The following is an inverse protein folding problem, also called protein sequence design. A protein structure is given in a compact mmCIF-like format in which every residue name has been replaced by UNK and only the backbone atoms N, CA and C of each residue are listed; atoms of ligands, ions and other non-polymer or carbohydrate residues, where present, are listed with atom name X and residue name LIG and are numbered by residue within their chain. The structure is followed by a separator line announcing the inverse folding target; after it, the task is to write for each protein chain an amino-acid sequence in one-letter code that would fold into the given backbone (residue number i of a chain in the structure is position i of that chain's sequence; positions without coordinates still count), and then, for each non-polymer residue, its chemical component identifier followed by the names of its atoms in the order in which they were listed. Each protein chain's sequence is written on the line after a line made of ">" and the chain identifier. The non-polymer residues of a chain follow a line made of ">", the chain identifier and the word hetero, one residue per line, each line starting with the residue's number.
data_IF_811997598556
#
_entry.id   IF_811997598556
#
_cell.length_a   1.000
_cell.length_b   1.000
_cell.length_c   1.000
_cell.angle_alpha   90.00
_cell.angle_beta   90.00
_cell.angle_gamma   90.00
#
_symmetry.space_group_name_H-M   'P 1'
#
loop_
_entity.id
_entity.type
_entity.pdbx_description
1 polymer ?
#
# COMPACT_ATOMS: atom_id res chain seq x y z
N UNK A 1 -16.73 23.41 -10.70
CA UNK A 1 -16.88 22.03 -11.11
C UNK A 1 -14.79 21.94 -10.26
N UNK A 2 -15.38 21.69 -9.11
CA UNK A 2 -13.65 21.93 -8.19
C UNK A 2 -13.33 20.67 -9.34
N UNK A 3 -11.87 20.49 -9.49
CA UNK A 3 -10.63 19.49 -9.97
C UNK A 3 -10.57 19.33 -8.66
N UNK A 4 -11.06 18.11 -8.29
CA UNK A 4 -10.08 17.34 -7.15
C UNK A 4 -8.88 17.32 -7.20
N UNK A 5 -7.39 17.70 -6.69
CA UNK A 5 -6.55 17.39 -6.78
C UNK A 5 -6.01 15.46 -7.04
N UNK A 6 -5.55 14.85 -7.95
CA UNK A 6 -5.27 13.22 -7.88
C UNK A 6 -4.57 13.20 -7.28
N UNK A 7 -5.11 12.20 -6.49
CA UNK A 7 -3.93 11.32 -5.52
C UNK A 7 -4.10 10.14 -5.27
N UNK A 8 -2.82 9.41 -5.06
CA UNK A 8 -2.67 8.11 -5.21
C UNK A 8 -2.64 7.93 -3.57
N UNK A 9 -3.59 7.15 -3.21
CA UNK A 9 -3.52 6.87 -1.66
C UNK A 9 -3.51 4.74 -1.68
N UNK A 10 -2.60 4.42 -1.10
CA UNK A 10 -2.56 2.65 -0.73
C UNK A 10 -2.88 2.51 0.76
N UNK A 11 -4.43 1.73 1.10
CA UNK A 11 -4.77 1.04 2.05
C UNK A 11 -4.10 -0.52 2.26
N UNK A 12 -3.24 -0.73 3.63
CA UNK A 12 -2.67 -1.95 3.42
C UNK A 12 -3.50 -2.23 4.70
N UNK A 13 -3.11 -3.65 5.59
CA UNK A 13 -3.78 -3.99 6.51
C UNK A 13 -3.39 -5.69 6.43
N UNK A 14 -3.58 -6.22 7.42
CA UNK A 14 -4.33 -7.36 7.33
C UNK A 14 -5.81 -8.16 6.75
N UNK A 15 -5.72 -9.14 7.21
CA UNK A 15 -6.93 -10.01 6.71
C UNK A 15 -8.35 -9.38 8.07
N UNK A 16 -9.46 -9.13 7.50
CA UNK A 16 -9.83 -8.64 8.64
C UNK A 16 -10.10 -7.43 9.07
N UNK A 17 -9.23 -6.37 8.55
CA UNK A 17 -8.49 -5.41 9.16
C UNK A 17 -9.57 -4.14 9.23
N UNK A 18 -10.26 -3.75 8.02
CA UNK A 18 -11.63 -3.10 7.81
C UNK A 18 -10.65 -2.09 6.29
N UNK A 19 -10.12 -2.72 6.21
CA UNK A 19 -9.11 -1.84 5.04
C UNK A 19 -10.05 -1.96 3.44
N UNK A 20 -10.96 -2.78 3.22
CA UNK A 20 -11.83 -2.65 2.17
C UNK A 20 -13.42 -1.88 1.95
N UNK A 21 -13.56 -1.39 3.31
CA UNK A 21 -14.78 -0.50 3.83
C UNK A 21 -13.79 0.74 4.69
N UNK A 22 -12.57 0.82 4.74
CA UNK A 22 -12.46 2.26 4.68
C UNK A 22 -11.73 2.67 3.30
N UNK A 23 -11.43 2.00 2.62
CA UNK A 23 -10.84 2.12 1.05
C UNK A 23 -12.44 2.61 0.18
N UNK A 24 -13.63 2.25 0.78
CA UNK A 24 -14.76 2.88 0.14
C UNK A 24 -14.87 3.78 0.45
N UNK A 25 -14.97 3.91 1.67
CA UNK A 25 -15.08 5.21 1.99
C UNK A 25 -14.27 6.90 1.66
N UNK A 26 -13.10 6.33 1.30
CA UNK A 26 -12.28 7.20 0.84
C UNK A 26 -12.69 7.61 -0.86
N UNK A 27 -13.35 7.08 -1.29
CA UNK A 27 -14.43 7.17 -2.52
C UNK A 27 -15.58 7.26 -2.54
N UNK A 28 -16.17 7.55 -1.32
CA UNK A 28 -17.87 7.71 -1.17
C UNK A 28 -18.23 9.13 -2.03
N UNK A 29 -17.46 10.19 -2.06
CA UNK A 29 -17.89 11.67 -1.89
C UNK A 29 -17.52 12.01 -3.71
N UNK A 30 -16.97 10.77 -4.20
CA UNK A 30 -16.87 11.02 -5.55
C UNK A 30 -17.85 10.95 -6.48
N UNK A 31 -18.14 11.70 -7.78
CA UNK A 31 -19.28 11.40 -8.42
C UNK A 31 -19.14 10.03 -9.75
N UNK A 32 -17.85 10.04 -9.74
CA UNK A 32 -18.14 9.03 -11.23
C UNK A 32 -16.82 7.82 -10.56
N UNK A 33 -17.32 7.09 -9.47
CA UNK A 33 -16.18 5.85 -9.15
C UNK A 33 -16.34 4.42 -10.25
N UNK A 34 -15.43 4.03 -10.70
CA UNK A 34 -14.60 2.75 -10.96
C UNK A 34 -14.50 1.92 -9.80
N UNK A 35 -14.68 0.91 -9.65
CA UNK A 35 -14.61 -0.47 -8.76
C UNK A 35 -13.46 -1.45 -9.64
N UNK A 36 -12.32 -1.51 -9.70
CA UNK A 36 -11.75 -2.50 -10.18
C UNK A 36 -11.56 -3.81 -9.58
N UNK A 37 -12.20 -4.81 -9.75
CA UNK A 37 -11.96 -6.35 -9.26
C UNK A 37 -11.13 -7.03 -9.59
N UNK A 38 -9.89 -7.23 -9.03
CA UNK A 38 -8.73 -8.06 -9.49
C UNK A 38 -8.68 -9.37 -9.23
N UNK A 39 -10.00 -9.73 -8.41
CA UNK A 39 -10.35 -11.28 -7.87
C UNK A 39 -10.76 -12.17 -9.83
N UNK A 40 -10.80 -13.27 -9.43
CA UNK A 40 -11.01 -14.13 -9.94
C UNK A 40 -11.96 -15.11 -9.38
N UNK A 41 -13.34 -15.37 -10.08
CA UNK A 41 -14.71 -16.16 -9.08
C UNK A 41 -14.13 -17.80 -9.47
N UNK A 42 -13.34 -17.95 -8.70
CA UNK A 42 -12.62 -19.75 -8.71
C UNK A 42 -12.97 -20.27 -7.38
N UNK A 43 -13.56 -20.04 -6.61
CA UNK A 43 -14.04 -20.55 -5.38
C UNK A 43 -15.03 -19.92 -4.76
N UNK A 44 -16.20 -20.91 -3.63
CA UNK A 44 -17.37 -20.44 -3.44
C UNK A 44 -17.15 -19.24 -2.50
N UNK A 45 -16.10 -19.30 -1.50
CA UNK A 45 -15.79 -18.57 -0.21
C UNK A 45 -15.19 -16.79 -1.12
N UNK A 46 -14.58 -16.92 -2.34
CA UNK A 46 -14.42 -15.89 -3.10
C UNK A 46 -15.78 -15.17 -3.70
N UNK A 47 -16.73 -16.48 -4.20
CA UNK A 47 -18.08 -15.80 -4.32
C UNK A 47 -19.20 -14.99 -3.18
N UNK A 48 -18.91 -15.66 -2.17
CA UNK A 48 -19.46 -14.73 -1.07
C UNK A 48 -19.03 -13.92 -0.61
N UNK A 49 -17.42 -13.21 -0.56
CA UNK A 49 -16.68 -12.05 -0.68
C UNK A 49 -17.33 -10.99 -1.73
N UNK A 50 -17.54 -11.77 -3.14
CA UNK A 50 -17.63 -10.57 -3.62
C UNK A 50 -19.59 -10.05 -3.77
N UNK A 51 -20.14 -11.08 -3.66
CA UNK A 51 -21.32 -10.84 -3.10
C UNK A 51 -21.34 -9.94 -1.88
N UNK A 52 -21.05 -10.25 -1.11
CA UNK A 52 -20.96 -9.00 0.17
C UNK A 52 -20.54 -7.71 0.04
N UNK A 53 -19.39 -8.24 -0.52
CA UNK A 53 -18.54 -6.29 -1.41
C UNK A 53 -19.67 -5.87 -2.72
N UNK A 54 -20.84 -6.75 -3.17
CA UNK A 54 -21.52 -5.71 -3.81
C UNK A 54 -22.52 -5.54 -3.35
N UNK A 55 -23.11 -6.05 -2.42
CA UNK A 55 -24.02 -5.30 -1.70
C UNK A 55 -23.82 -4.13 -0.55
N UNK A 56 -22.33 -3.89 0.18
CA UNK A 56 -22.25 -2.92 0.08
C UNK A 56 -21.41 -1.27 -0.48
N UNK A 57 -21.67 -1.83 -1.97
CA UNK A 57 -21.06 -0.99 -2.83
C UNK A 57 -22.41 -0.16 -3.33
N UNK A 58 -22.38 1.36 -3.50
CA UNK A 58 -23.26 2.17 -4.29
C UNK A 58 -23.65 1.58 -5.77
N UNK A 59 -25.16 1.04 -6.02
CA UNK A 59 -25.45 0.48 -7.57
C UNK A 59 -24.76 1.41 -8.64
N UNK A 60 -24.41 2.83 -8.40
CA UNK A 60 -24.00 4.10 -9.52
C UNK A 60 -22.80 4.06 -9.99
N UNK A 61 -22.25 2.56 -9.16
CA UNK A 61 -20.37 2.19 -9.52
C UNK A 61 -20.24 1.23 -10.50
N UNK A 62 -19.47 1.78 -11.52
CA UNK A 62 -18.82 0.91 -12.36
C UNK A 62 -18.10 -0.32 -12.00
N UNK A 63 -18.24 -1.26 -11.97
CA UNK A 63 -17.57 -2.53 -11.78
C UNK A 63 -16.60 -3.06 -12.72
N UNK A 64 -15.29 -3.12 -12.73
CA UNK A 64 -14.68 -3.77 -14.06
C UNK A 64 -13.61 -5.05 -13.50
N UNK A 65 -13.91 -6.05 -13.82
CA UNK A 65 -12.55 -7.15 -13.41
C UNK A 65 -11.37 -6.66 -13.87
N UNK A 66 -10.36 -6.98 -13.71
CA UNK A 66 -9.02 -6.99 -14.11
C UNK A 66 -7.90 -7.81 -13.54
N UNK A 67 -8.13 -9.23 -13.66
CA UNK A 67 -7.41 -10.07 -12.80
C UNK A 67 -5.68 -10.09 -13.62
N UNK A 68 -5.76 -9.71 -14.89
CA UNK A 68 -4.30 -9.84 -15.39
C UNK A 68 -4.19 -8.08 -15.92
N UNK A 69 -5.12 -7.98 -16.54
CA UNK A 69 -4.90 -6.62 -17.30
C UNK A 69 -5.12 -4.82 -16.71
N UNK A 70 -4.52 -5.37 -15.10
CA UNK A 70 -4.89 -4.19 -14.32
C UNK A 70 -4.53 -3.15 -14.50
N UNK A 71 -3.22 -3.20 -15.62
CA UNK A 71 -2.26 -1.40 -16.02
C UNK A 71 -3.19 -1.13 -17.23
N UNK A 72 -3.88 -1.78 -17.90
CA UNK A 72 -4.97 -1.55 -19.39
C UNK A 72 -6.18 -0.72 -18.57
N UNK A 73 -6.89 -1.74 -17.59
CA UNK A 73 -7.91 -0.92 -17.26
C UNK A 73 -7.73 -0.07 -16.32
N UNK A 74 -6.28 0.53 -15.94
CA UNK A 74 -6.53 1.43 -15.08
C UNK A 74 -6.70 3.19 -16.10
N UNK A 75 -5.19 2.87 -17.46
CA UNK A 75 -5.30 3.70 -18.16
C UNK A 75 -6.70 3.65 -19.29
N UNK A 76 -7.43 2.53 -19.07
CA UNK A 76 -8.85 2.69 -19.93
C UNK A 76 -9.87 4.10 -19.29
N UNK A 77 -10.26 3.62 -17.82
CA UNK A 77 -11.57 3.43 -17.11
C UNK A 77 -10.81 5.28 -16.17
N UNK A 78 -9.52 5.56 -15.97
CA UNK A 78 -8.83 6.74 -15.64
C UNK A 78 -9.61 7.62 -16.41
N UNK A 79 -10.13 7.54 -17.69
CA UNK A 79 -10.54 9.17 -18.72
C UNK A 79 -11.63 8.89 -17.87
N UNK A 80 -12.56 8.56 -17.58
CA UNK A 80 -14.29 8.85 -17.54
C UNK A 80 -13.99 8.76 -15.99
N UNK A 81 -13.81 7.99 -15.18
CA UNK A 81 -13.52 8.18 -13.48
C UNK A 81 -13.38 9.23 -12.83
N UNK A 82 -13.87 10.01 -11.82
CA UNK A 82 -13.18 11.30 -11.12
C UNK A 82 -12.38 10.38 -9.81
N UNK A 83 -12.20 8.68 -9.47
CA UNK A 83 -12.14 7.93 -8.78
C UNK A 83 -11.89 5.95 -9.45
N UNK A 84 -10.81 5.60 -8.91
CA UNK A 84 -10.60 4.02 -9.20
C UNK A 84 -10.40 3.83 -8.04
N UNK A 85 -10.86 2.29 -7.50
CA UNK A 85 -11.01 1.73 -6.25
C UNK A 85 -10.49 0.18 -7.12
N UNK A 86 -9.32 0.01 -6.57
CA UNK A 86 -8.43 -1.01 -6.65
C UNK A 86 -8.85 -2.33 -5.77
N UNK A 87 -9.57 -3.15 -5.83
CA UNK A 87 -9.41 -4.42 -4.51
C UNK A 87 -9.16 -5.64 -5.36
N UNK A 88 -8.02 -6.24 -5.01
CA UNK A 88 -7.06 -5.90 -4.15
C UNK A 88 -5.57 -6.27 -4.61
N UNK A 89 -4.33 -5.53 -4.91
CA UNK A 89 -3.26 -6.22 -5.27
C UNK A 89 -2.76 -7.45 -4.94
N UNK A 90 -2.99 -7.51 -4.11
CA UNK A 90 -3.17 -9.25 -3.02
C UNK A 90 -3.30 -10.40 -4.36
N UNK A 91 -4.81 -10.22 -4.52
CA UNK A 91 -5.30 -11.05 -5.34
C UNK A 91 -4.66 -10.69 -6.70
N UNK A 92 -4.48 -9.65 -7.36
CA UNK A 92 -3.89 -9.42 -8.27
C UNK A 92 -2.35 -10.29 -8.62
N UNK A 93 -1.44 -9.88 -7.40
CA UNK A 93 -0.22 -10.73 -7.85
C UNK A 93 -0.19 -12.21 -8.25
N UNK A 94 -1.04 -12.60 -6.91
CA UNK A 94 -1.55 -14.14 -6.90
C UNK A 94 -1.77 -14.69 -8.83
N UNK A 95 -2.73 -14.22 -9.16
CA UNK A 95 -3.49 -14.64 -10.55
C UNK A 95 -1.73 -14.25 -11.28
N UNK A 96 -1.29 -12.85 -11.33
CA UNK A 96 0.12 -12.60 -12.14
C UNK A 96 1.11 -14.28 -12.28
N UNK A 97 1.19 -14.52 -10.77
CA UNK A 97 1.92 -15.83 -10.71
C UNK A 97 1.75 -16.72 -11.00
N UNK A 98 0.48 -17.29 -11.10
CA UNK A 98 -0.23 -17.98 -11.19
C UNK A 98 -0.57 -18.80 -12.80
N UNK A 99 -0.49 -17.40 -13.49
CA UNK A 99 -0.51 -17.75 -14.82
C UNK A 99 0.30 -18.48 -15.83
N UNK A 100 0.26 -19.35 -17.01
CA UNK A 100 0.96 -19.41 -17.52
C UNK A 100 1.54 -18.91 -18.16
N UNK A 101 1.64 -17.63 -19.01
CA UNK A 101 2.33 -17.52 -19.83
C UNK A 101 3.70 -16.61 -19.24
N UNK A 102 4.41 -15.22 -20.15
CA UNK A 102 5.52 -14.61 -19.87
C UNK A 102 5.54 -13.75 -18.68
N UNK A 103 4.63 -14.20 -17.75
CA UNK A 103 4.21 -13.74 -16.65
C UNK A 103 5.07 -14.52 -15.45
N UNK A 104 5.32 -15.79 -16.05
CA UNK A 104 6.01 -16.58 -14.90
C UNK A 104 7.91 -16.10 -15.15
N UNK A 105 8.44 -15.27 -16.10
CA UNK A 105 9.37 -15.27 -16.46
C UNK A 105 10.00 -13.79 -15.74
N UNK A 106 9.13 -12.66 -15.74
CA UNK A 106 9.31 -11.49 -15.47
C UNK A 106 8.25 -11.22 -14.57
N UNK A 107 7.81 -11.08 -13.35
CA UNK A 107 6.53 -10.47 -12.83
C UNK A 107 6.69 -9.32 -12.30
N UNK A 108 8.04 -8.61 -11.97
CA UNK A 108 8.10 -7.20 -11.89
C UNK A 108 7.33 -6.84 -12.87
N UNK A 109 7.84 -6.79 -14.70
CA UNK A 109 7.07 -6.03 -15.60
C UNK A 109 5.36 -5.88 -15.04
N UNK A 110 4.59 -6.65 -14.53
CA UNK A 110 3.22 -6.83 -14.29
C UNK A 110 3.44 -5.35 -12.91
N UNK A 111 4.43 -5.19 -12.07
CA UNK A 111 4.08 -4.19 -11.10
C UNK A 111 4.16 -2.93 -11.52
N UNK A 112 5.65 -3.03 -12.21
CA UNK A 112 6.40 -1.47 -13.09
C UNK A 112 5.03 -1.05 -13.90
N UNK A 113 4.14 -1.86 -14.80
CA UNK A 113 3.16 -1.20 -15.32
C UNK A 113 2.23 -0.52 -15.10
N UNK A 114 1.65 -1.44 -14.01
CA UNK A 114 1.04 -0.77 -13.23
C UNK A 114 1.11 0.36 -11.91
N UNK A 115 2.23 0.36 -11.70
CA UNK A 115 2.91 1.18 -11.36
C UNK A 115 2.70 2.80 -12.62
N UNK A 116 3.52 2.51 -13.57
CA UNK A 116 3.25 3.77 -14.53
C UNK A 116 1.79 3.74 -15.04
N UNK A 117 0.65 3.07 -14.88
CA UNK A 117 -0.48 3.23 -15.29
C UNK A 117 -1.63 4.17 -14.34
N UNK A 118 -0.67 3.90 -12.90
CA UNK A 118 -1.35 4.84 -11.41
C UNK A 118 -0.58 6.34 -11.97
N UNK A 119 0.49 6.13 -11.97
CA UNK A 119 1.03 7.51 -12.32
C UNK A 119 0.47 8.09 -13.37
N UNK A 120 0.16 7.71 -14.36
CA UNK A 120 -0.25 8.04 -15.90
C UNK A 120 -2.06 8.47 -15.49
N UNK A 121 -2.45 8.21 -14.20
CA UNK A 121 -4.00 8.10 -13.92
C UNK A 121 -4.69 9.57 -13.92
N UNK A 122 -5.92 10.05 -14.96
CA UNK A 122 -6.76 11.16 -14.60
C UNK A 122 -7.27 11.36 -13.52
N UNK A 123 -7.20 10.09 -13.03
CA UNK A 123 -8.55 9.83 -11.75
C UNK A 123 -7.64 9.53 -10.56
N UNK A 124 -8.02 10.01 -9.29
CA UNK A 124 -7.55 9.57 -8.02
C UNK A 124 -7.71 8.34 -8.10
N UNK A 125 -6.67 7.65 -7.46
CA UNK A 125 -6.12 6.21 -7.46
C UNK A 125 -6.61 5.70 -5.89
N UNK A 126 -7.03 4.91 -5.29
CA UNK A 126 -7.28 3.81 -3.98
C UNK A 126 -6.77 2.70 -4.54
N UNK A 127 -5.54 2.11 -3.49
CA UNK A 127 -5.33 0.73 -4.14
C UNK A 127 -5.30 0.00 -2.87
N UNK A 128 -6.05 -0.95 -2.66
CA UNK A 128 -6.02 -1.88 -1.38
C UNK A 128 -4.73 -3.10 -1.58
N UNK A 129 -4.39 -3.66 -0.95
CA UNK A 129 -3.85 -4.29 -0.88
C UNK A 129 -3.45 -5.33 1.12
N UNK A 130 -3.27 -6.59 1.15
CA UNK A 130 -2.96 -6.82 2.39
C UNK A 130 -1.47 -6.70 2.38
N UNK A 131 -0.84 -6.93 4.39
CA UNK A 131 0.36 -6.68 4.28
C UNK A 131 0.54 -8.29 5.15
N UNK A 132 1.82 -9.06 4.67
CA UNK A 132 1.79 -10.66 4.97
C UNK A 132 3.12 -11.00 5.12
N UNK A 133 4.00 -9.62 4.88
CA UNK A 133 5.82 -9.22 5.48
C UNK A 133 5.66 -9.64 7.02
N UNK A 134 4.71 -9.22 7.72
CA UNK A 134 4.96 -9.08 9.11
C UNK A 134 5.06 -10.53 10.26
N UNK A 135 4.95 -11.58 9.45
CA UNK A 135 4.49 -12.84 10.06
C UNK A 135 5.77 -13.74 10.01
N UNK A 136 5.40 -15.34 10.46
CA UNK A 136 6.37 -16.33 10.18
C UNK A 136 6.69 -16.70 8.67
N UNK A 137 7.73 -16.89 7.92
CA UNK A 137 8.27 -17.35 6.83
C UNK A 137 7.51 -18.38 6.42
N UNK A 138 7.04 -18.34 5.35
CA UNK A 138 6.22 -19.72 4.90
C UNK A 138 6.73 -20.62 4.33
N UNK A 139 6.50 -22.12 5.01
CA UNK A 139 6.79 -23.46 5.18
C UNK A 139 7.37 -23.32 3.48
N UNK A 140 6.44 -23.23 2.51
CA UNK A 140 6.31 -23.54 1.17
C UNK A 140 7.06 -22.22 0.17
N UNK A 141 7.86 -22.71 -0.49
CA UNK A 141 9.00 -22.33 -1.78
C UNK A 141 7.72 -21.20 -2.16
N UNK A 142 6.27 -21.90 -2.67
CA UNK A 142 5.57 -20.93 -3.63
C UNK A 142 4.43 -19.54 -3.28
N UNK A 143 4.21 -20.34 -1.27
CA UNK A 143 4.38 -18.57 -0.06
C UNK A 143 5.01 -17.50 -0.51
N UNK A 144 6.74 -18.29 0.25
CA UNK A 144 7.61 -17.41 -0.04
C UNK A 144 7.99 -16.47 -0.97
N UNK A 145 7.82 -16.96 -2.30
CA UNK A 145 7.37 -15.98 -3.61
C UNK A 145 6.18 -14.91 -3.55
N UNK A 146 5.68 -15.48 -3.60
CA UNK A 146 4.10 -14.82 -3.54
C UNK A 146 4.39 -13.47 -2.33
N UNK A 147 4.85 -14.13 -1.30
CA UNK A 147 5.03 -12.79 -0.10
C UNK A 147 6.18 -11.93 -0.49
N UNK A 148 7.54 -12.32 -1.10
CA UNK A 148 8.24 -11.43 -1.32
C UNK A 148 7.75 -10.58 -3.03
N UNK A 149 7.11 -11.23 -3.65
CA UNK A 149 6.25 -10.57 -4.72
C UNK A 149 5.34 -9.30 -4.61
N UNK A 150 4.56 -9.88 -3.35
CA UNK A 150 3.35 -8.65 -3.07
C UNK A 150 4.10 -7.82 -2.37
N UNK A 151 5.34 -7.86 -1.16
CA UNK A 151 5.90 -6.57 -0.78
C UNK A 151 6.76 -5.66 -2.29
N UNK A 152 7.25 -6.32 -3.02
CA UNK A 152 7.81 -5.48 -3.56
C UNK A 152 7.07 -4.85 -4.70
N UNK A 153 5.36 -5.35 -4.59
CA UNK A 153 4.40 -4.67 -5.63
C UNK A 153 3.43 -3.33 -4.03
N UNK A 154 3.40 -3.85 -2.92
CA UNK A 154 3.40 -2.81 -1.77
C UNK A 154 4.45 -1.50 -1.55
N UNK A 155 5.86 -2.05 -1.56
CA UNK A 155 6.96 -0.95 -1.75
C UNK A 155 6.46 -0.04 -3.05
N UNK A 156 6.34 -0.09 -4.05
CA UNK A 156 6.58 -0.16 -5.24
C UNK A 156 5.22 1.08 -5.70
N UNK A 157 4.14 0.64 -4.66
CA UNK A 157 2.76 1.28 -4.79
C UNK A 157 3.32 2.74 -3.82
N UNK A 158 3.80 2.20 -2.60
CA UNK A 158 3.97 3.41 -1.12
C UNK A 158 4.42 4.24 -1.68
N UNK A 159 5.49 4.21 -2.74
CA UNK A 159 6.45 5.26 -3.31
C UNK A 159 6.09 6.53 -4.04
N UNK A 160 5.19 5.68 -5.03
CA UNK A 160 4.21 6.78 -5.49
C UNK A 160 3.11 7.09 -4.97
N UNK A 161 2.59 6.46 -3.78
CA UNK A 161 1.31 7.58 -3.05
C UNK A 161 1.46 8.18 -2.67
N UNK A 162 0.23 9.13 -2.80
CA UNK A 162 0.55 10.42 -1.40
C UNK A 162 0.12 9.90 -0.43
N UNK A 163 -0.75 9.33 -0.26
CA UNK A 163 -0.38 8.57 1.62
C UNK A 163 -1.21 7.26 1.52
N UNK A 164 -0.09 6.91 2.39
CA UNK A 164 -0.39 5.02 2.86
C UNK A 164 -0.79 4.92 3.97
N UNK A 165 -1.73 4.21 4.28
CA UNK A 165 -2.96 3.96 5.62
C UNK A 165 -2.82 2.31 5.95
N UNK A 166 -2.13 1.62 7.24
CA UNK A 166 -2.57 0.77 7.75
C UNK A 166 -3.40 0.65 8.22
N UNK A 167 -4.27 -0.36 8.21
CA UNK A 167 -5.63 -0.77 8.98
C UNK A 167 -5.76 -1.80 10.10
N UNK A 168 -5.56 -1.71 10.98
CA UNK A 168 -5.09 -2.80 12.11
C UNK A 168 -6.68 -2.26 12.72
N UNK A 169 -7.11 -3.58 12.84
CA UNK A 169 -8.71 -3.48 13.77
C UNK A 169 -9.77 -2.21 13.93
N UNK A 170 -10.17 -2.06 12.45
CA UNK A 170 -10.79 -0.91 12.05
C UNK A 170 -9.98 0.41 11.58
N UNK A 171 -9.09 0.37 12.32
CA UNK A 171 -8.27 1.71 13.16
C UNK A 171 -7.05 1.80 11.71
N UNK A 172 -7.33 3.42 11.37
CA UNK A 172 -6.48 3.71 10.17
C UNK A 172 -5.17 4.41 10.64
N UNK A 173 -3.98 3.59 10.67
CA UNK A 173 -2.33 4.49 10.66
C UNK A 173 -1.99 5.00 10.04
N UNK A 174 -1.77 6.18 9.44
CA UNK A 174 -1.10 6.63 8.64
C UNK A 174 0.40 6.60 8.46
N UNK A 175 1.04 6.14 7.52
CA UNK A 175 2.20 5.55 7.24
C UNK A 175 3.07 6.76 6.61
N UNK A 176 2.41 7.19 5.23
CA UNK A 176 2.72 8.24 4.81
C UNK A 176 1.59 9.50 4.50
N UNK A 177 2.17 10.76 4.20
CA UNK A 177 1.28 11.95 3.99
C UNK A 177 1.50 13.08 3.25
N UNK A 178 1.96 12.44 1.86
CA UNK A 178 2.56 13.93 1.61
C UNK A 178 1.68 14.98 1.10
N UNK A 179 0.86 14.88 1.66
CA UNK A 179 -0.31 16.29 1.46
C UNK A 179 0.07 17.44 2.40
N UNK A 180 0.55 16.65 3.78
CA UNK A 180 0.60 17.90 4.91
C UNK A 180 1.71 18.56 5.32
N UNK A 181 2.83 18.38 4.08
CA UNK A 181 3.85 19.11 3.67
C UNK A 181 3.83 20.28 2.81
N UNK A 182 2.37 20.37 1.93
CA UNK A 182 2.02 20.93 0.55
C UNK A 182 1.54 22.07 1.06
N UNK A 183 0.76 21.76 2.15
CA UNK A 183 -0.23 23.32 2.64
C UNK A 183 0.88 24.34 3.62
N UNK A 184 1.86 23.86 4.14
CA UNK A 184 3.12 24.56 4.48
C UNK A 184 4.25 24.92 4.05
N UNK A 185 3.99 24.97 2.74
CA UNK A 185 4.69 25.46 1.69
C UNK A 185 3.97 27.01 1.30
N UNK A 186 2.66 26.48 1.02
CA UNK A 186 1.82 28.11 1.15
C UNK A 186 2.27 29.27 2.54
N UNK A 187 1.76 28.47 3.46
CA UNK A 187 2.32 29.25 4.74
C UNK A 187 3.47 28.72 5.76
N UNK A 188 4.50 29.33 5.25
CA UNK A 188 5.83 29.22 6.17
C UNK A 188 6.77 28.22 5.72
N UNK A 189 7.74 28.79 5.57
CA UNK A 189 9.36 27.79 5.99
C UNK A 189 9.78 27.99 7.80
N UNK A 190 9.73 27.03 8.60
CA UNK A 190 10.43 27.09 10.11
C UNK A 190 11.37 25.94 10.14
N UNK A 191 12.25 25.75 9.56
CA UNK A 191 13.55 25.14 9.92
C UNK A 191 13.24 23.89 10.45
N UNK A 192 14.44 23.01 9.88
CA UNK A 192 14.70 22.10 10.60
C UNK A 192 15.79 22.14 12.14
N UNK A 193 15.14 21.10 12.74
CA UNK A 193 15.68 21.17 14.37
C UNK A 193 16.85 19.80 13.61
N UNK A 194 18.22 20.22 13.97
CA UNK A 194 19.45 19.89 14.20
C UNK A 194 19.61 19.08 15.60
N UNK A 195 19.68 18.06 15.40
CA UNK A 195 20.06 17.39 17.05
C UNK A 195 21.39 17.84 16.92
N UNK A 196 21.54 18.48 18.13
CA UNK A 196 22.88 18.67 18.77
C UNK A 196 23.18 17.78 19.96
N UNK A 197 24.45 16.96 20.05
CA UNK A 197 24.55 16.03 21.19
C UNK A 197 25.10 16.66 21.92
N UNK A 198 24.61 17.36 23.38
CA UNK A 198 25.67 17.74 23.88
C UNK A 198 26.10 16.96 25.18
N UNK A 199 27.18 16.55 24.78
CA UNK A 199 28.28 16.31 25.61
C UNK A 199 28.61 17.02 27.12
N UNK A 200 27.80 16.17 27.80
CA UNK A 200 28.34 17.00 29.32
C UNK A 200 29.47 16.00 29.88
N UNK A 201 30.75 17.37 29.91
CA UNK A 201 31.44 16.44 31.38
C UNK A 201 31.09 17.27 32.57
N UNK A 202 31.66 16.15 33.44
CA UNK A 202 31.70 16.49 34.73
C UNK A 202 32.68 15.90 35.16
N UNK A 203 33.69 16.43 35.20
CA UNK A 203 34.93 16.47 36.37
C UNK A 203 34.32 16.54 37.32
N UNK A 204 34.55 15.93 38.94
CA UNK A 204 35.25 15.96 39.62
C UNK A 204 35.50 14.89 40.75
N UNK A 205 36.58 14.10 41.39
CA UNK A 205 36.49 14.08 42.53
C UNK A 205 36.32 12.31 43.19
N UNK A 206 37.43 11.80 42.36
CA UNK A 206 38.70 11.21 43.36
C UNK A 206 38.72 9.57 44.14
N UNK A 207 38.77 8.60 43.83
CA UNK A 207 39.99 7.66 44.76
C UNK A 207 40.58 6.56 43.91
N UNK A 208 41.96 6.78 44.11
CA UNK A 208 42.58 5.51 43.77
C UNK A 208 42.84 4.54 44.50
N UNK A 209 42.21 3.11 44.01
CA UNK A 209 43.59 1.67 44.39
C UNK A 209 43.42 0.37 43.46
N UNK A 210 43.78 -0.06 42.46
CA UNK A 210 44.59 -0.40 42.70
C UNK A 210 44.03 -2.55 41.96
N UNK A 211 45.39 -2.77 41.38
CA UNK A 211 44.92 -4.63 40.92
C UNK A 211 43.87 -4.85 40.28
N UNK A 212 43.72 -5.77 39.23
CA UNK A 212 45.14 -6.15 38.34
C UNK A 212 44.54 -7.53 37.76
N UNK A 213 44.93 -7.66 36.50
CA UNK A 213 45.09 -8.93 35.56
C UNK A 213 43.84 -9.37 34.98
N UNK A 214 44.35 -9.58 33.60
CA UNK A 214 43.98 -10.63 33.01
C UNK A 214 42.79 -11.12 32.48
N UNK A 215 42.79 -10.97 31.03
CA UNK A 215 41.94 -12.39 30.37
C UNK A 215 40.66 -13.19 30.29
N UNK A 216 40.36 -12.90 29.19
CA UNK A 216 39.79 -14.24 28.20
C UNK A 216 38.11 -14.88 28.72
N UNK A 217 37.18 -15.14 28.17
CA UNK A 217 36.78 -15.87 27.28
C UNK A 217 35.17 -15.53 26.58
N UNK A 218 35.08 -15.91 25.24
CA UNK A 218 34.27 -16.38 24.80
C UNK A 218 32.54 -15.62 24.32
#
# INVERSE_FOLDING_TARGET
>A
MQTSKKTVTLVLGGAQSGKSYYAQQLVSDFERVTFIATGRRTDAEMQQKIARHRRERPIAWRTVEAPLSLHRTIRSESREADALLIDCLTIYVANVMGARSESKNNPKKYIDAVCEAILASKACVVAVSNEVGSGVVPAYRSGRIYRDFLGQMNQKIAQIADRVVLMVAGLPVTLKDSRIGREKGAAGLVSAATYESTESESANGGRKTHLGSREIFK
#
